data_IF_241000806476
#
_entry.id   IF_241000806476
#
_cell.length_a   1.000
_cell.length_b   1.000
_cell.length_c   1.000
_cell.angle_alpha   90.00
_cell.angle_beta   90.00
_cell.angle_gamma   90.00
#
_symmetry.space_group_name_H-M   'P 1'
#
loop_
_entity.id
_entity.type
_entity.pdbx_description
1 polymer ?
#
# COMPACT_ATOMS: atom_id res chain seq x y z
N UNK A 1 18.72 -51.25 10.13
CA UNK A 1 17.44 -51.51 10.74
C UNK A 1 16.81 -50.49 9.47
N UNK A 2 16.12 -52.06 8.66
CA UNK A 2 15.36 -51.29 6.96
C UNK A 2 14.13 -51.57 7.76
N UNK A 3 13.56 -50.69 6.64
CA UNK A 3 12.07 -50.26 6.25
C UNK A 3 11.97 -50.28 5.49
N UNK A 4 11.87 -49.97 4.07
CA UNK A 4 11.44 -49.61 2.73
C UNK A 4 9.67 -50.01 3.12
N UNK A 5 8.76 -49.19 2.59
CA UNK A 5 7.34 -49.40 1.93
C UNK A 5 6.97 -48.52 1.57
N UNK A 6 7.17 -47.77 0.20
CA UNK A 6 6.40 -48.18 -1.53
C UNK A 6 4.54 -48.41 -0.85
N UNK A 7 3.86 -47.16 -0.87
CA UNK A 7 2.63 -47.37 -2.02
C UNK A 7 2.20 -46.30 -2.36
N UNK A 8 2.60 -46.21 -4.07
CA UNK A 8 1.44 -45.00 -4.94
C UNK A 8 -0.01 -46.50 -5.02
N UNK A 9 -0.75 -45.26 -4.84
CA UNK A 9 -2.39 -45.77 -4.78
C UNK A 9 -2.99 -44.60 -5.47
N UNK A 10 -2.97 -44.70 -7.16
CA UNK A 10 -3.95 -44.10 -8.18
C UNK A 10 -5.59 -44.69 -8.24
N UNK A 11 -6.83 -43.60 -8.22
CA UNK A 11 -7.42 -44.25 -9.15
C UNK A 11 -8.48 -44.80 -7.72
N UNK A 12 -9.77 -44.69 -8.44
CA UNK A 12 -11.32 -44.07 -9.11
C UNK A 12 -12.10 -43.08 -9.23
N UNK A 13 -12.66 -42.42 -9.60
CA UNK A 13 -13.07 -42.36 -10.90
C UNK A 13 -14.64 -42.87 -10.24
N UNK A 14 -15.34 -41.94 -9.61
CA UNK A 14 -16.99 -42.32 -9.57
C UNK A 14 -17.74 -42.00 -10.90
N UNK A 15 -18.03 -43.10 -11.46
CA UNK A 15 -18.70 -43.09 -12.49
C UNK A 15 -20.40 -43.27 -11.91
N UNK A 16 -21.06 -42.32 -11.90
CA UNK A 16 -21.90 -42.43 -11.52
C UNK A 16 -23.11 -43.07 -12.89
N UNK A 17 -23.65 -44.10 -13.46
CA UNK A 17 -24.57 -44.18 -14.48
C UNK A 17 -25.45 -44.35 -13.78
N UNK A 18 -26.52 -43.60 -13.29
CA UNK A 18 -28.28 -43.66 -13.60
C UNK A 18 -28.60 -42.46 -15.09
N UNK A 19 -29.03 -42.58 -15.71
CA UNK A 19 -30.11 -43.58 -16.18
C UNK A 19 -31.39 -42.54 -16.64
N UNK A 20 -31.55 -42.51 -17.62
CA UNK A 20 -32.76 -41.91 -18.43
C UNK A 20 -34.14 -41.77 -17.63
N UNK A 21 -34.53 -40.21 -16.99
CA UNK A 21 -36.19 -40.00 -17.69
C UNK A 21 -36.34 -38.47 -18.17
N UNK A 22 -36.72 -38.44 -19.08
CA UNK A 22 -37.24 -37.03 -19.61
C UNK A 22 -38.67 -36.37 -19.46
N UNK A 23 -38.17 -35.32 -18.40
CA UNK A 23 -39.15 -34.26 -18.64
C UNK A 23 -38.62 -33.15 -17.89
N UNK A 24 -38.46 -32.17 -18.44
CA UNK A 24 -39.11 -30.28 -17.59
C UNK A 24 -38.36 -30.04 -17.01
N UNK A 25 -37.50 -28.71 -18.03
CA UNK A 25 -36.81 -27.48 -17.29
C UNK A 25 -36.65 -27.17 -16.27
N UNK A 26 -34.91 -26.79 -16.16
CA UNK A 26 -34.36 -25.95 -15.16
C UNK A 26 -32.50 -25.86 -15.83
N UNK A 27 -32.48 -24.02 -15.80
CA UNK A 27 -31.33 -23.92 -16.36
C UNK A 27 -30.17 -23.65 -15.09
N UNK A 28 -28.98 -24.64 -15.56
CA UNK A 28 -27.72 -24.46 -14.71
C UNK A 28 -26.51 -24.22 -15.84
N UNK A 29 -26.41 -23.05 -16.09
CA UNK A 29 -24.97 -22.35 -16.45
C UNK A 29 -24.13 -22.59 -15.76
N UNK A 30 -23.47 -23.51 -16.05
CA UNK A 30 -21.65 -23.71 -14.60
C UNK A 30 -20.94 -22.44 -14.94
N UNK A 31 -20.83 -21.49 -14.56
CA UNK A 31 -20.00 -20.24 -15.11
C UNK A 31 -18.71 -21.02 -13.87
N UNK A 32 -17.60 -21.51 -14.47
CA UNK A 32 -16.23 -21.91 -13.78
C UNK A 32 -15.84 -20.42 -12.99
N UNK A 33 -16.09 -20.05 -11.84
CA UNK A 33 -15.28 -18.73 -11.21
C UNK A 33 -13.48 -19.50 -10.59
N UNK A 34 -12.27 -18.68 -11.69
CA UNK A 34 -10.88 -19.00 -10.82
C UNK A 34 -11.13 -17.46 -9.86
N UNK A 35 -10.92 -17.89 -8.82
CA UNK A 35 -10.36 -17.01 -7.93
C UNK A 35 -9.16 -16.37 -7.49
N UNK A 36 -9.45 -15.24 -8.22
CA UNK A 36 -8.29 -13.90 -8.47
C UNK A 36 -9.08 -12.65 -8.40
N UNK A 37 -10.18 -12.97 -7.10
CA UNK A 37 -10.92 -11.12 -6.74
C UNK A 37 -9.77 -10.66 -6.40
N UNK A 38 -8.91 -9.69 -6.98
CA UNK A 38 -8.38 -8.31 -6.20
C UNK A 38 -9.50 -7.58 -5.88
N UNK A 39 -9.76 -7.09 -4.73
CA UNK A 39 -11.38 -6.45 -4.77
C UNK A 39 -9.96 -4.94 -5.28
N UNK A 40 -10.05 -3.99 -6.14
CA UNK A 40 -10.39 -3.01 -7.06
C UNK A 40 -11.11 -2.08 -6.44
N UNK A 41 -11.63 -1.37 -5.48
CA UNK A 41 -12.34 -0.65 -5.13
C UNK A 41 -11.98 0.63 -6.52
N UNK A 42 -12.61 0.31 -7.28
CA UNK A 42 -12.40 1.23 -8.54
C UNK A 42 -13.51 2.59 -7.69
N UNK A 43 -12.36 4.06 -8.16
CA UNK A 43 -13.37 5.00 -7.68
C UNK A 43 -14.21 4.90 -8.76
N UNK A 44 -15.82 5.16 -8.13
CA UNK A 44 -16.85 5.02 -8.61
C UNK A 44 -16.87 6.01 -10.16
N UNK A 45 -16.38 5.63 -10.92
CA UNK A 45 -16.53 5.89 -12.27
C UNK A 45 -17.47 5.61 -13.08
N UNK A 46 -18.58 5.77 -12.31
CA UNK A 46 -20.32 6.63 -12.86
C UNK A 46 -20.56 7.28 -11.94
N UNK A 47 -20.95 8.25 -12.70
CA UNK A 47 -22.43 9.33 -12.37
C UNK A 47 -22.87 9.08 -11.92
N UNK A 48 -23.23 8.38 -10.81
CA UNK A 48 -24.26 8.08 -9.89
C UNK A 48 -24.96 9.28 -9.67
N UNK A 49 -25.92 9.59 -9.66
CA UNK A 49 -26.07 11.49 -9.49
C UNK A 49 -26.76 11.12 -7.85
N UNK A 50 -25.77 12.11 -7.38
CA UNK A 50 -25.65 12.17 -5.70
C UNK A 50 -27.41 13.02 -5.75
N UNK A 51 -28.58 12.12 -5.08
CA UNK A 51 -29.75 12.43 -5.64
C UNK A 51 -29.89 13.32 -4.40
N UNK A 52 -29.06 13.24 -3.15
CA UNK A 52 -29.43 14.47 -2.12
C UNK A 52 -28.28 14.83 -1.22
N UNK A 53 -28.40 15.92 -0.99
CA UNK A 53 -27.07 16.45 0.16
C UNK A 53 -27.13 15.36 1.35
N UNK A 54 -28.09 14.35 1.72
CA UNK A 54 -27.81 13.46 2.87
C UNK A 54 -27.02 12.14 2.08
N UNK A 55 -27.30 11.65 0.64
CA UNK A 55 -26.35 10.99 0.04
C UNK A 55 -25.21 11.18 0.18
N UNK A 56 -24.98 12.83 -0.32
CA UNK A 56 -23.62 13.02 -0.26
C UNK A 56 -22.66 12.95 0.93
N UNK A 57 -23.13 13.31 2.40
CA UNK A 57 -23.11 13.27 3.80
C UNK A 57 -22.08 11.68 3.45
N UNK A 58 -23.19 10.62 3.51
CA UNK A 58 -23.02 9.39 3.33
C UNK A 58 -21.65 8.63 2.01
N UNK A 59 -21.78 9.07 1.28
CA UNK A 59 -20.58 8.87 0.48
C UNK A 59 -19.35 9.70 1.64
N UNK A 60 -19.26 10.84 2.17
CA UNK A 60 -18.09 11.47 2.20
C UNK A 60 -17.90 10.52 3.55
N UNK A 61 -18.63 10.28 4.57
CA UNK A 61 -17.88 9.70 5.52
C UNK A 61 -17.01 7.90 4.88
N UNK A 62 -18.00 7.32 3.84
CA UNK A 62 -17.46 6.19 3.46
C UNK A 62 -16.18 6.62 2.90
N UNK A 63 -15.51 7.86 2.45
CA UNK A 63 -14.44 8.00 1.68
C UNK A 63 -13.61 8.19 3.17
N UNK A 64 -14.25 8.64 4.40
CA UNK A 64 -13.20 9.04 5.43
C UNK A 64 -12.83 7.42 6.29
N UNK A 65 -13.76 6.20 6.33
CA UNK A 65 -13.75 4.74 6.32
C UNK A 65 -12.41 4.20 5.73
N UNK A 66 -12.75 4.22 4.56
CA UNK A 66 -11.97 3.39 3.31
C UNK A 66 -10.57 4.40 3.39
N UNK A 67 -10.78 5.59 3.53
CA UNK A 67 -9.09 6.25 3.60
C UNK A 67 -8.59 5.64 4.82
N UNK A 68 -9.17 5.48 5.92
CA UNK A 68 -8.54 5.23 7.11
C UNK A 68 -8.16 3.20 7.14
N UNK A 69 -9.12 2.65 6.69
CA UNK A 69 -8.96 0.93 6.66
C UNK A 69 -7.68 1.14 5.85
N UNK A 70 -7.31 1.38 4.50
CA UNK A 70 -6.05 1.66 3.76
C UNK A 70 -4.83 1.66 4.70
N UNK A 71 -5.21 2.04 5.61
CA UNK A 71 -4.00 2.20 6.61
C UNK A 71 -4.25 2.11 8.17
N UNK A 72 -4.64 0.66 8.18
CA UNK A 72 -4.38 -0.10 9.49
C UNK A 72 -3.27 -0.67 10.18
N UNK A 73 -2.66 -1.14 8.81
CA UNK A 73 -1.10 -1.75 9.15
C UNK A 73 -0.31 -0.92 9.13
N UNK A 74 -0.52 0.55 8.78
CA UNK A 74 0.30 1.62 9.61
C UNK A 74 0.79 1.87 11.03
N UNK A 75 -0.27 1.73 11.67
CA UNK A 75 -0.18 2.10 13.24
C UNK A 75 0.04 1.02 14.01
N UNK A 76 0.04 1.82 15.17
CA UNK A 76 0.19 0.36 16.32
C UNK A 76 -1.25 0.45 16.64
N UNK A 77 -1.63 -0.30 17.80
CA UNK A 77 -3.15 0.12 18.84
C UNK A 77 -3.21 1.45 19.19
N UNK A 78 -2.30 2.35 19.74
CA UNK A 78 -2.49 3.50 19.91
C UNK A 78 -3.16 4.27 19.12
N UNK A 79 -1.77 4.71 18.10
CA UNK A 79 -1.94 5.30 16.79
C UNK A 79 -3.18 4.68 16.05
N UNK A 80 -3.69 3.72 16.32
CA UNK A 80 -5.17 3.12 15.30
C UNK A 80 -6.25 4.03 16.14
N UNK A 81 -6.07 3.93 17.40
CA UNK A 81 -7.16 4.61 18.63
C UNK A 81 -7.03 5.83 18.36
N UNK A 82 -6.05 6.45 17.82
CA UNK A 82 -6.05 8.17 17.57
C UNK A 82 -6.98 8.36 16.35
N UNK A 83 -6.46 7.33 14.87
CA UNK A 83 -7.29 7.53 13.74
C UNK A 83 -8.60 7.22 13.87
N UNK A 84 -8.92 5.97 14.52
CA UNK A 84 -10.54 5.95 14.51
C UNK A 84 -11.14 7.01 15.72
N UNK A 85 -10.48 8.03 16.44
CA UNK A 85 -11.09 9.06 17.27
C UNK A 85 -11.28 10.06 15.75
N UNK A 86 -10.10 10.35 14.99
CA UNK A 86 -10.39 11.52 14.50
C UNK A 86 -12.07 10.80 13.12
N UNK A 87 -11.80 9.81 12.91
CA UNK A 87 -13.34 9.54 11.85
C UNK A 87 -14.14 9.70 12.55
N UNK A 88 -14.36 9.59 13.58
CA UNK A 88 -15.37 9.52 14.50
C UNK A 88 -15.83 10.25 14.50
N UNK A 89 -15.00 11.81 15.14
CA UNK A 89 -14.86 12.79 15.22
C UNK A 89 -15.66 13.71 13.83
N UNK A 90 -14.82 13.22 12.87
CA UNK A 90 -15.19 13.49 11.31
C UNK A 90 -16.28 13.29 10.85
N UNK A 91 -16.88 12.43 11.25
CA UNK A 91 -18.59 11.61 10.86
C UNK A 91 -19.35 12.64 11.75
N UNK A 92 -19.44 12.81 12.89
CA UNK A 92 -20.08 13.79 13.41
C UNK A 92 -20.25 15.43 13.01
N UNK A 93 -19.07 15.50 12.42
CA UNK A 93 -18.99 17.00 12.13
C UNK A 93 -19.69 16.99 10.63
N UNK A 94 -19.36 16.25 9.61
CA UNK A 94 -20.24 15.63 8.24
C UNK A 94 -21.63 15.70 8.26
N UNK A 95 -22.31 14.80 9.67
CA UNK A 95 -23.74 15.13 10.03
C UNK A 95 -24.17 16.50 10.04
N UNK A 96 -23.30 16.93 11.43
CA UNK A 96 -23.75 18.90 11.64
C UNK A 96 -23.23 19.41 10.29
N UNK A 97 -22.61 19.27 9.30
CA UNK A 97 -22.51 19.97 8.02
C UNK A 97 -23.65 21.02 7.44
N UNK A 98 -23.97 22.12 6.48
CA UNK A 98 -24.99 22.46 5.92
C UNK A 98 -24.98 22.30 4.52
N UNK A 99 -23.67 22.49 4.34
CA UNK A 99 -22.92 22.84 2.71
C UNK A 99 -22.64 21.36 2.17
N UNK A 100 -21.83 21.34 0.96
CA UNK A 100 -20.91 20.56 0.42
C UNK A 100 -19.60 20.63 0.70
N UNK A 101 -19.37 21.97 0.72
CA UNK A 101 -17.96 22.69 0.58
C UNK A 101 -17.39 22.56 2.28
N UNK A 102 -18.79 22.32 3.06
CA UNK A 102 -18.49 22.60 4.46
C UNK A 102 -17.66 20.92 4.77
N UNK A 103 -18.83 19.70 3.95
CA UNK A 103 -18.14 18.45 3.99
C UNK A 103 -16.67 18.16 3.38
N UNK A 104 -16.87 18.73 2.36
CA UNK A 104 -15.03 18.81 1.71
C UNK A 104 -13.85 19.10 2.37
N UNK A 105 -14.19 19.93 3.39
CA UNK A 105 -13.14 20.87 4.43
C UNK A 105 -12.73 19.63 5.26
N UNK A 106 -14.11 19.06 6.20
CA UNK A 106 -14.01 18.03 6.97
C UNK A 106 -13.09 16.96 6.63
N UNK A 107 -14.00 16.44 5.76
CA UNK A 107 -13.44 15.48 4.59
C UNK A 107 -11.69 15.51 4.47
N UNK A 108 -11.29 16.49 4.04
CA UNK A 108 -9.90 17.08 4.05
C UNK A 108 -9.08 17.22 5.45
N UNK A 109 -9.97 17.61 6.19
CA UNK A 109 -9.26 18.01 7.69
C UNK A 109 -8.78 16.57 8.07
N UNK A 110 -9.97 15.80 8.23
CA UNK A 110 -10.01 14.08 8.59
C UNK A 110 -8.77 13.70 8.15
N UNK A 111 -8.67 13.51 6.47
CA UNK A 111 -7.57 12.44 5.72
C UNK A 111 -5.82 13.70 6.52
N UNK A 112 -5.88 14.52 6.94
CA UNK A 112 -4.89 15.68 7.11
C UNK A 112 -4.59 15.19 8.58
N UNK A 113 -5.26 14.46 9.49
CA UNK A 113 -5.33 14.42 10.93
C UNK A 113 -4.82 12.68 11.15
N UNK A 114 -5.21 11.94 9.68
CA UNK A 114 -5.00 10.71 10.02
C UNK A 114 -3.19 10.53 9.54
N UNK A 115 -3.46 11.52 8.53
CA UNK A 115 -1.79 11.24 7.73
C UNK A 115 -0.75 12.05 8.94
N UNK A 116 -1.30 12.99 9.83
CA UNK A 116 -0.28 13.28 11.05
C UNK A 116 -0.21 11.98 12.16
N UNK A 117 -0.98 11.25 12.22
CA UNK A 117 -1.20 10.19 13.47
C UNK A 117 0.70 9.74 13.19
N UNK A 118 1.47 9.18 13.89
CA UNK A 118 2.45 8.74 13.78
C UNK A 118 2.54 7.28 13.44
N UNK A 119 3.02 7.17 11.98
CA UNK A 119 2.80 5.57 12.03
C UNK A 119 3.93 4.29 12.92
N UNK A 120 3.61 3.15 12.78
CA UNK A 120 3.84 2.52 13.89
C UNK A 120 5.71 2.06 13.55
N UNK A 121 5.91 2.13 12.47
CA UNK A 121 7.16 2.05 12.10
C UNK A 121 8.53 3.09 12.12
N UNK A 122 7.78 4.47 12.54
CA UNK A 122 8.44 5.42 13.15
C UNK A 122 9.08 5.68 14.50
N UNK A 123 8.59 4.78 15.10
CA UNK A 123 8.56 4.45 16.70
C UNK A 123 9.78 3.16 16.55
N UNK A 124 9.64 2.45 15.48
CA UNK A 124 10.67 0.95 15.32
C UNK A 124 12.11 1.67 14.81
N UNK A 125 12.07 2.80 14.16
CA UNK A 125 13.34 3.34 13.81
C UNK A 125 13.63 3.94 14.55
N UNK A 126 12.96 4.95 15.32
CA UNK A 126 13.70 5.62 16.11
C UNK A 126 14.68 5.33 17.35
N UNK A 127 15.72 5.96 17.92
CA UNK A 127 16.77 5.40 18.21
C UNK A 127 17.83 5.11 17.93
N UNK A 128 18.77 3.44 18.56
CA UNK A 128 19.70 3.08 18.20
C UNK A 128 19.77 2.47 16.47
N UNK A 129 18.07 1.84 16.09
CA UNK A 129 18.69 1.80 14.72
C UNK A 129 18.69 2.92 14.08
N UNK A 130 17.94 3.57 14.10
CA UNK A 130 18.24 5.17 13.28
C UNK A 130 19.34 5.82 13.46
N UNK A 131 20.37 5.55 14.63
CA UNK A 131 22.05 5.98 15.01
C UNK A 131 22.53 4.84 14.05
N UNK A 132 22.31 3.46 13.59
CA UNK A 132 22.89 2.65 12.99
C UNK A 132 22.53 2.97 11.51
N UNK A 133 21.65 3.14 11.08
CA UNK A 133 21.62 3.41 9.61
C UNK A 133 22.09 4.23 8.80
N UNK A 134 21.66 5.93 9.78
CA UNK A 134 23.02 7.01 9.65
C UNK A 134 24.31 6.73 9.42
N UNK A 135 24.36 6.31 10.32
CA UNK A 135 26.48 5.40 10.75
C UNK A 135 26.86 4.63 9.32
N UNK A 136 26.13 3.67 8.87
CA UNK A 136 26.38 3.12 7.86
C UNK A 136 26.26 3.42 6.62
N UNK A 137 25.06 4.63 6.42
CA UNK A 137 25.13 5.38 5.08
C UNK A 137 26.42 6.27 5.14
N UNK A 138 26.40 6.85 6.27
CA UNK A 138 27.76 7.64 5.97
C UNK A 138 28.88 6.77 5.74
N UNK A 139 29.59 5.93 5.81
CA UNK A 139 30.05 5.02 6.32
C UNK A 139 30.43 4.27 4.47
N UNK A 140 29.25 4.60 3.91
CA UNK A 140 29.12 3.66 2.57
C UNK A 140 29.43 5.18 1.63
N UNK A 141 28.81 6.01 1.92
CA UNK A 141 28.34 7.40 0.74
C UNK A 141 29.47 8.63 1.52
N UNK A 142 29.74 8.07 2.42
CA UNK A 142 30.27 9.62 2.89
C UNK A 142 29.46 10.81 3.08
N UNK A 143 28.30 10.65 3.12
CA UNK A 143 27.27 11.63 3.06
C UNK A 143 26.22 11.65 4.42
N UNK A 144 25.48 12.33 4.94
CA UNK A 144 24.92 12.42 6.47
C UNK A 144 23.62 12.13 5.42
N UNK A 145 22.50 11.18 6.26
CA UNK A 145 21.29 10.69 5.90
C UNK A 145 20.64 11.81 6.77
N UNK A 146 19.47 12.37 6.46
CA UNK A 146 19.18 13.10 7.03
C UNK A 146 17.43 12.92 6.99
N UNK A 147 16.43 12.59 7.91
CA UNK A 147 15.38 12.00 7.44
C UNK A 147 14.53 13.01 7.87
N UNK A 148 14.81 14.48 8.68
CA UNK A 148 14.10 15.52 9.10
C UNK A 148 14.05 16.82 8.33
N UNK A 149 14.89 16.85 7.82
CA UNK A 149 14.80 18.14 6.35
C UNK A 149 14.01 17.66 5.59
N UNK A 150 12.33 18.71 5.99
CA UNK A 150 11.38 18.70 4.52
C UNK A 150 12.39 18.57 3.03
N UNK A 151 12.06 17.35 2.71
CA UNK A 151 12.27 17.12 0.98
C UNK A 151 13.60 16.71 0.98
N UNK A 152 14.57 16.08 1.94
CA UNK A 152 15.32 14.99 1.79
C UNK A 152 15.43 13.23 1.52
N UNK A 153 14.95 13.18 2.49
CA UNK A 153 14.90 11.53 2.90
C UNK A 153 13.10 11.32 3.34
N UNK A 154 12.69 10.44 2.63
CA UNK A 154 11.30 9.76 3.21
C UNK A 154 11.63 8.15 3.26
N UNK A 155 11.03 7.68 4.48
CA UNK A 155 10.76 6.66 4.72
C UNK A 155 9.50 6.01 4.11
N UNK A 156 9.58 4.65 3.58
CA UNK A 156 7.98 4.11 3.05
C UNK A 156 7.85 3.13 3.86
N UNK A 157 8.38 2.40 4.61
CA UNK A 157 8.31 1.47 5.64
C UNK A 157 8.84 0.59 6.23
N UNK A 158 8.99 -0.20 7.03
CA UNK A 158 10.03 -1.41 7.55
C UNK A 158 9.06 -2.60 6.78
N UNK A 159 10.39 -3.62 6.31
CA UNK A 159 9.38 -4.84 5.39
C UNK A 159 10.40 -5.96 5.66
N UNK A 160 10.60 -6.91 6.27
CA UNK A 160 10.60 -7.87 6.71
C UNK A 160 11.59 -7.56 7.56
N UNK A 161 11.86 -6.35 8.62
CA UNK A 161 12.93 -5.49 9.01
C UNK A 161 14.20 -4.87 8.57
N UNK A 162 13.86 -4.67 7.58
CA UNK A 162 14.82 -3.65 6.48
C UNK A 162 13.45 -2.42 6.46
N UNK A 163 14.30 -1.53 6.52
CA UNK A 163 13.68 0.11 6.20
C UNK A 163 14.00 0.19 4.58
N UNK A 164 12.74 0.90 3.87
CA UNK A 164 12.99 1.70 2.95
C UNK A 164 12.85 2.88 2.56
N UNK A 165 13.74 3.62 1.88
CA UNK A 165 14.25 4.68 1.88
C UNK A 165 14.15 5.49 0.37
N UNK A 166 13.37 6.64 0.32
CA UNK A 166 14.12 7.39 -0.91
C UNK A 166 14.80 8.49 -0.60
N UNK A 167 16.27 9.16 -1.24
CA UNK A 167 17.06 9.64 -0.77
C UNK A 167 16.88 10.59 -1.87
N UNK A 168 16.86 11.77 -1.71
CA UNK A 168 16.65 12.70 -2.69
C UNK A 168 18.39 13.02 -3.19
N UNK A 169 18.20 13.12 -4.52
CA UNK A 169 19.71 13.91 -4.94
C UNK A 169 19.48 14.89 -5.77
N UNK A 170 20.77 16.26 -5.80
CA UNK A 170 20.35 17.28 -5.32
C UNK A 170 19.89 18.08 -7.09
N UNK A 171 19.14 17.03 -8.16
CA UNK A 171 19.36 17.30 -9.68
C UNK A 171 17.71 17.79 -9.66
N UNK A 172 17.36 18.32 -10.00
CA UNK A 172 15.87 19.16 -10.71
C UNK A 172 15.28 18.41 -11.94
N UNK A 173 15.69 16.91 -12.24
CA UNK A 173 15.42 16.26 -13.29
C UNK A 173 14.50 15.33 -12.83
N UNK A 174 12.85 15.30 -13.39
CA UNK A 174 11.97 13.92 -13.60
C UNK A 174 12.60 13.10 -13.75
N UNK A 175 12.28 11.94 -12.75
CA UNK A 175 12.76 10.24 -12.85
C UNK A 175 11.57 9.39 -12.96
N UNK A 176 12.01 8.63 -14.10
CA UNK A 176 10.61 7.46 -13.88
C UNK A 176 11.40 6.35 -13.92
N UNK A 177 11.06 5.29 -12.81
CA UNK A 177 11.53 3.72 -12.78
C UNK A 177 10.46 2.70 -12.78
N UNK A 178 11.12 2.04 -13.54
CA UNK A 178 9.95 0.86 -13.04
C UNK A 178 10.87 -0.67 -12.60
N UNK A 179 10.56 -0.80 -11.03
CA UNK A 179 10.86 -1.66 -10.88
C UNK A 179 9.62 -2.64 -10.43
N UNK A 180 10.15 -3.97 -10.49
CA UNK A 180 9.59 -5.31 -10.67
C UNK A 180 8.09 -5.29 -11.28
N UNK A 181 7.79 -3.91 -12.26
CA UNK A 181 6.48 -3.91 -12.72
C UNK A 181 5.82 -3.13 -12.46
N UNK A 182 6.41 -2.56 -11.19
CA UNK A 182 5.96 -1.32 -10.66
C UNK A 182 6.37 -0.32 -11.17
N UNK A 183 5.57 0.87 -11.39
CA UNK A 183 5.93 2.12 -11.93
C UNK A 183 6.21 3.23 -10.85
N UNK A 184 7.35 3.95 -10.41
CA UNK A 184 7.42 4.96 -9.56
C UNK A 184 7.72 6.27 -10.29
N UNK A 185 7.75 7.17 -9.95
CA UNK A 185 7.42 8.77 -10.43
C UNK A 185 7.91 9.75 -9.83
N UNK A 186 8.91 10.19 -9.56
CA UNK A 186 9.74 11.43 -9.14
C UNK A 186 9.51 12.71 -9.98
N UNK A 187 9.31 13.47 -9.23
CA UNK A 187 8.94 15.20 -9.39
C UNK A 187 10.63 15.56 -9.17
N UNK A 188 11.60 14.58 -9.06
CA UNK A 188 13.20 15.22 -8.49
C UNK A 188 13.61 13.56 -8.49
N UNK A 189 15.19 13.63 -9.26
CA UNK A 189 15.54 12.89 -8.72
C UNK A 189 15.76 12.24 -7.33
N UNK A 190 15.21 11.09 -6.73
CA UNK A 190 15.68 10.12 -5.76
C UNK A 190 16.27 8.77 -6.35
N UNK A 191 16.88 8.53 -4.89
CA UNK A 191 17.61 6.90 -5.07
C UNK A 191 16.69 5.98 -3.98
N UNK A 192 15.99 5.16 -4.73
CA UNK A 192 15.31 4.29 -3.72
C UNK A 192 16.66 2.98 -3.13
N UNK A 193 16.61 3.31 -1.53
CA UNK A 193 17.60 2.57 -1.46
C UNK A 193 16.54 1.56 0.10
N UNK A 194 16.95 0.38 0.21
CA UNK A 194 17.06 -0.43 0.99
C UNK A 194 17.77 -1.02 1.75
N UNK A 195 17.50 -1.16 3.42
CA UNK A 195 18.93 -1.27 4.45
C UNK A 195 18.36 -2.42 5.41
N UNK A 196 19.29 -3.05 5.25
CA UNK A 196 19.15 -4.21 6.09
C UNK A 196 20.57 -4.96 6.46
N UNK A 197 20.45 -4.94 7.85
CA UNK A 197 21.63 -4.99 8.58
C UNK A 197 23.41 -4.95 8.37
N UNK A 198 23.12 -3.85 8.38
CA UNK A 198 24.35 -2.61 7.89
C UNK A 198 24.84 -2.69 6.77
N UNK A 199 23.99 -3.17 5.30
CA UNK A 199 23.71 -2.89 4.04
C UNK A 199 22.72 -2.41 3.69
N UNK A 200 23.34 -1.32 2.70
CA UNK A 200 22.10 -0.56 1.87
C UNK A 200 22.46 -1.19 0.70
N UNK A 201 20.68 -1.50 -0.03
CA UNK A 201 20.78 -1.95 -1.41
C UNK A 201 20.31 -0.92 -2.68
N UNK A 202 20.50 -1.01 -3.47
CA UNK A 202 19.97 -0.38 -4.46
C UNK A 202 18.65 -1.06 -5.32
N UNK A 203 17.75 -0.32 -5.00
CA UNK A 203 16.37 -0.96 -5.11
C UNK A 203 16.11 -1.20 -7.06
N UNK A 204 16.47 -0.24 -7.64
CA UNK A 204 16.84 -0.41 -8.82
C UNK A 204 17.35 -1.09 -9.95
N UNK A 205 18.60 -1.39 -8.95
CA UNK A 205 20.02 -2.15 -9.74
C UNK A 205 20.28 -3.34 -9.09
N UNK A 206 19.91 -3.50 -7.82
CA UNK A 206 19.90 -4.87 -6.92
C UNK A 206 19.00 -5.55 -6.88
N UNK A 207 17.93 -5.51 -7.37
CA UNK A 207 16.24 -6.49 -6.75
C UNK A 207 16.73 -7.98 -7.33
N UNK A 208 17.24 -8.65 -7.68
CA UNK A 208 17.89 -9.75 -8.02
C UNK A 208 17.65 -10.90 -6.57
N UNK A 209 19.04 -9.30 -5.70
CA UNK A 209 19.71 -9.88 -4.66
C UNK A 209 18.94 -9.63 -3.47
N UNK A 210 17.66 -8.49 -3.52
CA UNK A 210 16.91 -8.39 -2.70
C UNK A 210 15.79 -9.60 -2.83
N UNK A 211 15.65 -9.76 -3.55
CA UNK A 211 14.29 -10.92 -3.66
C UNK A 211 14.70 -12.58 -3.25
N UNK A 212 16.38 -12.60 -3.65
CA UNK A 212 17.07 -13.99 -3.57
C UNK A 212 17.15 -14.14 -1.81
N UNK A 213 17.51 -12.68 -1.54
CA UNK A 213 17.76 -13.10 0.60
C UNK A 213 16.56 -12.73 0.78
N UNK A 214 14.89 -12.54 0.54
CA UNK A 214 13.70 -12.21 0.82
C UNK A 214 13.79 -11.19 1.95
N UNK A 215 14.73 -9.86 1.39
CA UNK A 215 14.57 -8.99 1.72
C UNK A 215 13.38 -8.06 1.68
N UNK A 216 12.90 -7.90 0.30
CA UNK A 216 11.54 -7.01 0.14
C UNK A 216 10.80 -8.65 -0.50
N UNK A 217 9.45 -8.63 -0.78
CA UNK A 217 8.61 -9.52 -1.64
C UNK A 217 8.32 -8.73 -2.75
N UNK A 218 7.83 -9.29 -4.27
CA UNK A 218 6.69 -8.40 -5.03
C UNK A 218 5.50 -8.31 -4.00
N UNK A 219 4.97 -8.32 -3.43
CA UNK A 219 3.69 -7.52 -2.46
C UNK A 219 4.26 -6.20 -2.01
N UNK A 220 5.56 -6.51 -1.21
CA UNK A 220 6.09 -5.17 -0.63
C UNK A 220 6.41 -4.10 -1.38
N UNK A 221 7.25 -4.77 -3.23
CA UNK A 221 7.29 -3.47 -3.96
C UNK A 221 6.07 -2.97 -4.80
N UNK A 222 4.89 -3.66 -4.73
CA UNK A 222 4.03 -3.28 -5.25
C UNK A 222 2.96 -2.20 -3.97
N UNK A 223 3.03 -2.72 -2.59
CA UNK A 223 2.71 -1.52 -1.71
C UNK A 223 3.28 -0.89 -1.80
N UNK A 224 4.64 -0.76 -1.96
CA UNK A 224 5.85 0.26 -1.61
C UNK A 224 5.13 1.35 -3.03
N UNK A 225 4.66 1.20 -3.77
CA UNK A 225 4.42 1.53 -5.44
C UNK A 225 2.88 2.69 -4.77
N UNK A 226 2.72 1.45 -4.25
CA UNK A 226 1.23 2.18 -4.10
C UNK A 226 1.14 3.62 -3.22
N UNK A 227 1.63 3.10 -2.28
CA UNK A 227 2.00 4.71 -1.08
C UNK A 227 2.74 5.66 -1.93
N UNK A 228 3.63 5.60 -2.68
CA UNK A 228 4.18 6.35 -3.05
C UNK A 228 3.82 7.75 -4.44
N UNK A 229 2.97 6.40 -5.17
CA UNK A 229 1.96 7.01 -6.43
C UNK A 229 0.76 7.41 -5.60
N UNK A 230 0.03 7.49 -4.59
CA UNK A 230 -0.85 7.96 -3.87
C UNK A 230 -0.77 9.60 -3.33
N UNK A 231 0.84 9.16 -2.48
CA UNK A 231 1.50 10.68 -2.01
C UNK A 231 1.86 11.71 -3.26
N UNK A 232 2.29 11.27 -4.09
CA UNK A 232 2.88 12.29 -4.95
C UNK A 232 1.59 12.96 -6.47
N UNK A 233 0.59 12.33 -6.25
CA UNK A 233 -0.61 12.41 -7.03
C UNK A 233 -1.07 14.38 -6.20
N UNK A 234 -0.76 14.65 -5.76
CA UNK A 234 -0.60 16.11 -4.93
C UNK A 234 0.57 17.69 -5.69
N UNK A 235 1.25 16.84 -5.98
CA UNK A 235 1.93 17.88 -6.98
C UNK A 235 2.33 17.40 -8.89
N UNK A 236 1.24 17.06 -9.21
CA UNK A 236 1.14 17.30 -10.77
C UNK A 236 1.95 18.19 -11.64
N UNK A 237 3.34 17.79 -11.24
CA UNK A 237 4.25 17.82 -12.67
C UNK A 237 3.52 17.29 -13.41
N UNK A 238 3.42 18.48 -14.87
CA UNK A 238 3.65 18.05 -16.40
C UNK A 238 4.38 16.58 -16.51
N UNK A 239 3.67 15.43 -17.26
CA UNK A 239 4.26 14.40 -17.17
C UNK A 239 5.74 13.96 -17.32
N UNK A 240 6.51 13.13 -16.32
CA UNK A 240 7.94 13.55 -16.33
C UNK A 240 7.99 11.96 -17.10
N UNK A 241 6.82 11.24 -17.47
CA UNK A 241 7.41 9.81 -18.02
C UNK A 241 6.28 9.50 -18.93
N UNK A 242 6.35 10.80 -20.42
CA UNK A 242 5.68 10.50 -21.49
C UNK A 242 6.61 9.34 -23.01
#
# INVERSE_FOLDING_TARGET
MARKHFLLMIIPLLLVLFGCDNSGESLFSSTFITSEDSIYVTEPSSEEEISSFEDYKQVAKTIIDVYAEERVTFYNDEGWSLVTTSVNNGKTLIDAAETESEVEVIVANVKKEIDDVEPKWYSEIRGELEGRIKNDYYQKYHQDLDYHHKGKSKIYGIHNGAPVFFISIPWDACKCSVIAGVKFEFIQQWHLRVWKEGIFYDLETELEVIFNERILTQTDIEYIGYIHNKTNYRYQSPDCCE
#
